data_IF_232022548640
#
_entry.id   IF_232022548640
#
_cell.length_a   1.000
_cell.length_b   1.000
_cell.length_c   1.000
_cell.angle_alpha   90.00
_cell.angle_beta   90.00
_cell.angle_gamma   90.00
#
_symmetry.space_group_name_H-M   'P 1'
#
loop_
_entity.id
_entity.type
_entity.pdbx_description
1 polymer ?
#
# COMPACT_ATOMS: atom_id res chain seq x y z
N UNK A 1 -18.81 -5.81 -28.48
CA UNK A 1 -18.25 -6.58 -27.09
C UNK A 1 -16.59 -6.37 -26.82
N UNK A 2 -15.53 -6.25 -28.10
CA UNK A 2 -14.26 -5.60 -27.67
C UNK A 2 -14.11 -4.63 -26.77
N UNK A 3 -14.30 -3.92 -26.47
CA UNK A 3 -14.36 -2.15 -25.96
C UNK A 3 -14.27 -2.75 -24.00
N UNK A 4 -16.04 -3.90 -23.58
CA UNK A 4 -16.28 -3.80 -22.70
C UNK A 4 -15.36 -5.01 -21.60
N UNK A 5 -14.35 -5.81 -22.21
CA UNK A 5 -13.44 -6.64 -21.51
C UNK A 5 -11.98 -5.64 -21.21
N UNK A 6 -11.46 -4.72 -21.69
CA UNK A 6 -10.42 -4.28 -21.25
C UNK A 6 -10.86 -3.27 -19.98
N UNK A 7 -11.77 -2.15 -20.58
CA UNK A 7 -12.79 -1.80 -19.43
C UNK A 7 -12.91 -2.33 -18.20
N UNK A 8 -13.34 -3.62 -18.10
CA UNK A 8 -13.86 -4.23 -16.97
C UNK A 8 -12.32 -4.74 -16.52
N UNK A 9 -11.62 -4.81 -17.54
CA UNK A 9 -10.03 -5.16 -16.24
C UNK A 9 -9.39 -4.13 -15.54
N UNK A 10 -9.72 -2.63 -16.02
CA UNK A 10 -9.27 -1.52 -15.90
C UNK A 10 -10.18 -1.21 -14.29
N UNK A 11 -11.36 -1.49 -14.43
CA UNK A 11 -12.40 -1.76 -13.55
C UNK A 11 -12.28 -2.54 -12.38
N UNK A 12 -11.86 -3.49 -12.50
CA UNK A 12 -11.18 -4.81 -11.56
C UNK A 12 -9.98 -4.75 -10.93
N UNK A 13 -8.71 -4.10 -11.85
CA UNK A 13 -7.77 -3.59 -11.13
C UNK A 13 -7.94 -2.61 -10.48
N UNK A 14 -8.52 -1.41 -10.73
CA UNK A 14 -8.58 -0.15 -9.86
C UNK A 14 -9.64 -0.26 -8.48
N UNK A 15 -10.95 -1.24 -8.47
CA UNK A 15 -11.34 -2.18 -7.61
C UNK A 15 -10.41 -2.69 -6.26
N UNK A 16 -9.70 -3.15 -6.56
CA UNK A 16 -8.90 -4.46 -6.27
C UNK A 16 -8.08 -4.14 -5.51
N UNK A 17 -7.12 -3.03 -6.28
CA UNK A 17 -5.47 -2.03 -5.56
C UNK A 17 -6.35 -1.08 -4.50
N UNK A 18 -7.80 -0.63 -4.65
CA UNK A 18 -8.32 0.34 -3.94
C UNK A 18 -9.03 -0.35 -2.26
N UNK A 19 -9.80 -1.39 -2.65
CA UNK A 19 -10.13 -2.44 -2.16
C UNK A 19 -9.07 -2.91 -0.48
N UNK A 20 -8.21 -3.66 -1.31
CA UNK A 20 -7.38 -4.33 -0.96
C UNK A 20 -6.30 -3.32 -0.25
N UNK A 21 -5.63 -2.04 -0.75
CA UNK A 21 -4.77 -1.49 -0.18
C UNK A 21 -5.39 -0.77 1.13
N UNK A 22 -6.41 0.14 0.76
CA UNK A 22 -7.41 1.04 1.58
C UNK A 22 -7.48 0.54 2.87
N UNK A 23 -8.46 -0.55 2.69
CA UNK A 23 -9.38 -0.93 3.56
C UNK A 23 -8.79 -2.11 4.30
N UNK A 24 -8.05 -3.62 3.77
CA UNK A 24 -7.25 -4.40 4.08
C UNK A 24 -6.32 -4.52 4.86
N UNK A 25 -5.26 -4.06 4.47
CA UNK A 25 -3.99 -3.52 4.85
C UNK A 25 -3.56 -2.74 5.88
N UNK A 26 -3.14 -3.56 6.92
CA UNK A 26 -2.36 -2.42 8.13
C UNK A 26 -1.07 -2.52 8.36
N UNK A 27 -0.60 -2.53 7.16
CA UNK A 27 0.58 -2.65 7.06
C UNK A 27 1.41 -2.61 6.06
N UNK A 28 1.88 -1.84 4.86
CA UNK A 28 3.21 -1.87 3.95
C UNK A 28 2.94 -2.87 3.45
N UNK A 29 3.59 -4.36 4.05
CA UNK A 29 4.14 -5.55 3.56
C UNK A 29 2.87 -6.33 2.94
N UNK A 30 2.18 -5.99 3.67
CA UNK A 30 0.52 -7.08 3.86
C UNK A 30 0.44 -6.17 2.34
N UNK A 31 0.12 -5.05 2.52
CA UNK A 31 -0.45 -4.08 1.20
C UNK A 31 0.21 -4.69 -0.42
N UNK A 32 1.68 -4.56 0.07
CA UNK A 32 2.15 -4.95 -1.04
C UNK A 32 1.97 -6.86 -1.60
N UNK A 33 1.68 -7.40 -0.40
CA UNK A 33 1.84 -8.92 -0.56
C UNK A 33 0.12 -9.16 -1.52
N UNK A 34 -0.58 -8.55 -0.88
CA UNK A 34 -2.34 -9.03 -1.20
C UNK A 34 -2.20 -7.80 -2.79
N UNK A 35 -1.78 -7.08 -3.18
CA UNK A 35 -1.92 -6.69 -4.38
C UNK A 35 -1.01 -7.75 -5.22
N UNK A 36 0.03 -7.94 -5.39
CA UNK A 36 0.67 -8.69 -5.64
C UNK A 36 0.02 -10.00 -6.52
N UNK A 37 -0.81 -10.37 -5.28
CA UNK A 37 -1.39 -11.95 -5.40
C UNK A 37 -3.02 -11.26 -6.56
N UNK A 38 -3.18 -10.29 -6.10
CA UNK A 38 -4.39 -9.74 -6.43
C UNK A 38 -4.22 -9.68 -8.54
N UNK A 39 -3.41 -8.80 -8.49
CA UNK A 39 -2.36 -8.84 -10.03
C UNK A 39 -2.01 -10.00 -10.40
N UNK A 40 -1.00 -11.07 -9.88
CA UNK A 40 -1.43 -12.73 -10.59
C UNK A 40 -2.05 -13.19 -11.01
N UNK A 41 -3.92 -13.12 -9.81
CA UNK A 41 -5.01 -13.39 -10.56
C UNK A 41 -5.43 -13.01 -11.31
N UNK A 42 -5.63 -11.51 -12.21
CA UNK A 42 -6.22 -10.98 -12.74
C UNK A 42 -5.22 -11.38 -14.23
N UNK A 43 -3.89 -11.67 -13.93
CA UNK A 43 -2.41 -11.69 -14.98
C UNK A 43 -3.31 -13.03 -15.07
N UNK A 44 -3.37 -13.95 -14.28
CA UNK A 44 -4.20 -15.85 -14.75
C UNK A 44 -4.90 -15.98 -15.61
N UNK A 45 -6.14 -14.54 -14.78
CA UNK A 45 -7.38 -14.45 -16.10
C UNK A 45 -7.87 -14.14 -17.18
N UNK A 46 -6.81 -13.18 -17.88
CA UNK A 46 -6.39 -12.43 -19.18
C UNK A 46 -5.53 -13.63 -19.88
N UNK A 47 -4.47 -14.15 -19.22
CA UNK A 47 -3.85 -15.40 -20.16
C UNK A 47 -4.70 -16.31 -20.42
N UNK A 48 -5.54 -17.43 -19.30
CA UNK A 48 -6.65 -17.85 -19.77
C UNK A 48 -7.46 -17.35 -21.12
N UNK A 49 -8.15 -15.94 -20.87
CA UNK A 49 -8.92 -15.86 -21.75
C UNK A 49 -8.62 -15.22 -23.09
N UNK A 50 -7.13 -14.94 -23.32
CA UNK A 50 -6.00 -15.36 -24.35
C UNK A 50 -6.01 -16.50 -24.77
N UNK A 51 -6.02 -17.16 -24.39
CA UNK A 51 -5.73 -18.57 -24.77
C UNK A 51 -7.42 -19.07 -25.72
N UNK A 52 -8.12 -18.70 -24.97
CA UNK A 52 -9.70 -19.19 -25.35
C UNK A 52 -10.07 -18.27 -26.64
N UNK A 53 -9.76 -17.24 -27.07
CA UNK A 53 -9.86 -16.15 -27.84
C UNK A 53 -8.45 -15.65 -28.16
N UNK A 54 -8.28 -16.00 -29.47
CA UNK A 54 -6.73 -14.95 -30.15
C UNK A 54 -7.17 -13.19 -30.38
N UNK A 55 -8.36 -13.33 -30.89
CA UNK A 55 -8.79 -11.84 -30.99
C UNK A 55 -8.78 -10.75 -29.80
N UNK A 56 -8.68 -11.50 -28.48
CA UNK A 56 -8.80 -10.71 -27.01
C UNK A 56 -7.43 -10.65 -26.92
N UNK A 57 -6.11 -11.55 -27.41
CA UNK A 57 -4.83 -11.43 -26.99
C UNK A 57 -4.19 -9.70 -26.72
N UNK A 58 -4.53 -9.53 -28.27
CA UNK A 58 -4.14 -7.35 -28.29
C UNK A 58 -4.69 -6.68 -27.59
N UNK A 59 -6.37 -6.23 -27.47
CA UNK A 59 -6.68 -5.42 -26.49
C UNK A 59 -6.51 -6.22 -25.18
N UNK A 60 -6.32 -7.02 -24.66
CA UNK A 60 -6.47 -7.42 -22.55
C UNK A 60 -5.08 -7.47 -22.70
N UNK A 61 -4.46 -8.23 -23.63
CA UNK A 61 -3.09 -9.01 -23.30
C UNK A 61 -2.31 -6.74 -22.63
N UNK A 62 -2.45 -6.80 -23.94
CA UNK A 62 -1.82 -4.95 -24.18
C UNK A 62 -2.12 -4.39 -23.25
N UNK A 63 -3.49 -4.33 -22.33
CA UNK A 63 -3.86 -3.26 -22.14
C UNK A 63 -3.30 -3.58 -20.24
N UNK A 64 -3.46 -4.95 -19.62
CA UNK A 64 -2.80 -5.56 -18.80
C UNK A 64 -1.46 -4.93 -18.65
N UNK A 65 -0.53 -5.23 -19.56
CA UNK A 65 0.65 -5.31 -19.58
C UNK A 65 1.27 -3.75 -19.56
N UNK A 66 0.57 -2.85 -19.97
CA UNK A 66 -0.12 -1.39 -20.38
C UNK A 66 0.18 -1.18 -18.29
N UNK A 67 -1.07 -1.04 -17.96
CA UNK A 67 -1.21 -1.24 -16.19
C UNK A 67 -0.13 -1.84 -15.36
N UNK A 68 0.27 -2.83 -16.20
CA UNK A 68 1.52 -3.64 -14.76
C UNK A 68 2.69 -2.57 -14.98
N UNK A 69 3.17 -2.09 -16.19
CA UNK A 69 3.97 -1.03 -16.48
C UNK A 69 4.20 -0.02 -15.80
N UNK A 70 3.17 0.96 -16.01
CA UNK A 70 2.32 1.79 -15.32
C UNK A 70 2.77 1.76 -13.83
N UNK A 71 2.15 0.84 -13.13
CA UNK A 71 2.26 0.33 -11.58
C UNK A 71 3.62 0.11 -11.25
N UNK A 72 4.28 -0.70 -11.79
CA UNK A 72 5.89 -0.75 -11.70
C UNK A 72 6.74 0.19 -11.46
N UNK A 73 5.69 1.11 -12.66
CA UNK A 73 6.80 2.40 -12.85
C UNK A 73 6.66 3.30 -11.54
N UNK A 74 5.42 3.03 -11.04
CA UNK A 74 4.43 4.25 -9.98
C UNK A 74 5.39 3.84 -8.83
N UNK A 75 5.57 2.50 -8.46
CA UNK A 75 6.04 2.00 -7.25
C UNK A 75 7.59 2.58 -7.33
N UNK A 76 8.12 1.97 -8.67
CA UNK A 76 9.56 2.49 -8.34
C UNK A 76 10.04 4.08 -8.17
N UNK A 77 9.43 4.81 -8.60
CA UNK A 77 8.98 6.04 -8.90
C UNK A 77 9.53 6.84 -7.34
N UNK A 78 8.40 6.21 -6.47
CA UNK A 78 7.99 6.85 -5.53
C UNK A 78 9.01 6.10 -4.46
N UNK A 79 9.15 4.76 -4.61
CA UNK A 79 10.17 4.08 -3.57
C UNK A 79 11.51 4.10 -3.48
N UNK A 80 11.86 4.35 -4.91
CA UNK A 80 13.43 4.58 -5.41
C UNK A 80 13.92 6.04 -5.52
N UNK A 81 12.77 7.21 -5.50
CA UNK A 81 13.06 8.73 -5.66
C UNK A 81 13.02 9.79 -4.75
N UNK A 82 11.84 8.99 -3.40
CA UNK A 82 11.44 9.88 -2.53
C UNK A 82 12.39 9.30 -1.31
N UNK A 83 13.36 10.12 -1.14
CA UNK A 83 14.65 10.32 0.02
C UNK A 83 13.51 11.18 1.18
N UNK A 84 12.68 11.57 0.77
CA UNK A 84 11.68 12.82 1.89
C UNK A 84 10.74 11.80 2.56
N UNK A 85 10.90 11.38 3.94
CA UNK A 85 9.45 10.84 4.43
C UNK A 85 8.42 12.09 4.80
N UNK A 86 7.45 12.81 4.00
CA UNK A 86 6.56 13.36 4.79
C UNK A 86 5.35 12.68 5.49
N UNK A 87 6.17 12.30 7.04
CA UNK A 87 5.77 12.56 7.80
C UNK A 87 5.13 13.46 8.76
N UNK A 88 3.62 13.55 9.41
CA UNK A 88 2.93 14.74 9.79
C UNK A 88 4.00 14.73 10.95
N UNK A 89 4.47 15.19 11.22
CA UNK A 89 5.30 15.15 12.67
C UNK A 89 4.54 16.16 13.94
N UNK A 90 3.75 15.77 14.34
CA UNK A 90 3.21 16.34 15.61
C UNK A 90 4.08 16.22 16.70
N UNK A 91 4.70 18.04 16.60
CA UNK A 91 5.67 18.59 17.53
C UNK A 91 4.92 18.57 18.64
N UNK A 92 5.35 17.84 19.42
CA UNK A 92 4.85 17.60 20.78
C UNK A 92 5.79 18.65 21.65
N UNK A 93 5.09 18.93 22.47
CA UNK A 93 6.00 20.70 23.71
C UNK A 93 7.46 19.07 24.19
N UNK A 94 8.12 19.80 23.69
CA UNK A 94 9.99 19.68 23.77
C UNK A 94 9.38 19.52 25.26
N UNK A 95 10.06 18.76 26.03
CA UNK A 95 10.55 18.03 27.35
C UNK A 95 10.99 18.51 28.30
N UNK A 96 11.92 20.03 27.76
CA UNK A 96 12.25 21.22 28.56
C UNK A 96 11.35 22.58 28.30
N UNK A 97 10.39 22.24 27.97
CA UNK A 97 8.86 22.93 27.93
C UNK A 97 8.46 22.29 29.21
N UNK A 98 8.65 21.10 28.98
CA UNK A 98 7.84 20.37 30.15
C UNK A 98 7.92 20.94 31.57
N UNK A 99 7.11 21.63 32.47
CA UNK A 99 7.63 22.11 34.03
C UNK A 99 7.90 20.91 34.50
N UNK A 100 9.62 20.92 35.22
CA UNK A 100 10.33 20.24 36.04
C UNK A 100 9.10 19.18 36.91
N UNK A 101 8.89 18.07 36.54
CA UNK A 101 7.82 16.56 37.15
C UNK A 101 8.90 17.17 38.80
N UNK A 102 8.02 17.63 39.82
CA UNK A 102 8.62 17.37 40.98
C UNK A 102 8.97 15.98 41.09
N UNK A 103 10.11 15.37 41.20
CA UNK A 103 10.44 14.26 41.62
C UNK A 103 10.24 14.16 42.90
N UNK A 104 8.75 13.00 43.00
CA UNK A 104 8.64 12.39 44.17
C UNK A 104 9.61 12.02 44.71
N UNK A 105 9.85 12.95 45.89
CA UNK A 105 11.29 12.70 47.04
C UNK A 105 11.29 11.18 47.70
N UNK A 106 12.69 10.89 46.63
CA UNK A 106 12.90 9.14 46.59
C UNK A 106 13.40 8.69 48.10
N UNK A 107 13.67 9.92 48.72
CA UNK A 107 13.29 10.20 50.18
C UNK A 107 12.32 9.31 51.23
N UNK A 108 11.39 9.30 50.22
CA UNK A 108 9.80 8.77 51.17
C UNK A 108 9.75 7.18 50.62
N UNK A 109 10.65 6.87 49.70
CA UNK A 109 10.67 4.97 49.83
C UNK A 109 11.84 4.74 49.86
N UNK A 110 13.08 5.19 50.59
CA UNK A 110 14.38 4.66 51.47
C UNK A 110 13.78 5.34 53.01
N UNK A 111 12.62 5.92 53.21
CA UNK A 111 12.54 5.91 54.55
C UNK A 111 12.61 4.26 55.30
N UNK A 112 13.19 4.21 56.32
CA UNK A 112 12.39 2.65 57.33
C UNK A 112 11.16 3.02 58.10
N UNK A 113 10.32 1.64 57.21
CA UNK A 113 9.23 1.78 58.27
C UNK A 113 9.29 1.26 59.65
N UNK A 114 8.58 1.35 60.63
CA UNK A 114 8.71 1.31 61.57
C UNK A 114 7.77 -0.09 62.12
#
# INVERSE_FOLDING_TARGET
>A
MRVAAPLALVAAVAAGTWFLGAIVARTTVAAIALTTVWFALLGLAVLLACRRDRALRLPLGGTFAAIAAVSLFGLWWGTVRETEVNERVDVGTPASALPAAERPAVEDLLAPQP
#
